data_IF_500935428246
#
_entry.id   IF_500935428246
#
_cell.length_a   1.000
_cell.length_b   1.000
_cell.length_c   1.000
_cell.angle_alpha   90.00
_cell.angle_beta   90.00
_cell.angle_gamma   90.00
#
_symmetry.space_group_name_H-M   'P 1'
#
loop_
_entity.id
_entity.type
_entity.pdbx_description
1 polymer ?
#
# COMPACT_ATOMS: atom_id res chain seq x y z
N UNK A 1 -11.34 -24.36 3.18
CA UNK A 1 -11.65 -23.53 2.43
C UNK A 1 -10.98 -22.42 1.77
N UNK A 2 -10.83 -21.45 0.77
CA UNK A 2 -10.00 -20.71 0.14
C UNK A 2 -10.86 -19.49 0.19
N UNK A 3 -11.16 -19.08 1.05
CA UNK A 3 -11.79 -17.72 0.94
C UNK A 3 -11.52 -16.64 -0.56
N UNK A 4 -12.35 -15.90 -1.17
CA UNK A 4 -12.42 -14.82 -1.97
C UNK A 4 -11.12 -14.04 -2.18
N UNK A 5 -10.10 -13.77 -2.63
CA UNK A 5 -9.45 -12.74 -2.52
C UNK A 5 -10.17 -11.50 -2.22
N UNK A 6 -11.38 -11.31 -2.86
CA UNK A 6 -11.91 -9.79 -2.96
C UNK A 6 -12.72 -9.46 -1.48
N UNK A 7 -13.04 -10.87 -1.36
CA UNK A 7 -13.38 -10.82 0.87
C UNK A 7 -12.25 -10.51 1.28
N UNK A 8 -10.92 -10.82 1.46
CA UNK A 8 -9.84 -10.72 1.99
C UNK A 8 -9.50 -9.58 2.35
N UNK A 9 -9.44 -8.88 0.76
CA UNK A 9 -9.25 -7.25 0.99
C UNK A 9 -10.08 -6.44 1.61
N UNK A 10 -11.21 -6.87 1.94
CA UNK A 10 -12.32 -5.95 2.46
C UNK A 10 -12.49 -6.13 3.43
N UNK A 11 -11.80 -7.58 3.97
CA UNK A 11 -11.49 -7.92 5.29
C UNK A 11 -10.22 -7.17 5.93
N UNK A 12 -9.16 -6.82 5.42
CA UNK A 12 -7.69 -6.00 5.66
C UNK A 12 -8.15 -4.82 5.83
N UNK A 13 -9.08 -4.03 4.83
CA UNK A 13 -9.72 -3.01 4.95
C UNK A 13 -10.30 -2.74 6.51
N UNK A 14 -11.39 -3.35 6.76
CA UNK A 14 -11.95 -3.07 7.87
C UNK A 14 -11.04 -3.57 9.17
N UNK A 15 -10.10 -4.33 9.34
CA UNK A 15 -8.39 -4.13 9.91
C UNK A 15 -7.86 -2.78 10.21
N UNK A 16 -7.29 -2.57 8.92
CA UNK A 16 -6.90 -1.06 8.94
C UNK A 16 -7.91 -0.30 9.43
N UNK A 17 -8.89 0.33 9.09
CA UNK A 17 -9.73 0.87 9.98
C UNK A 17 -9.80 0.58 11.76
N UNK A 18 -10.49 -0.21 11.87
CA UNK A 18 -10.17 -0.28 13.04
C UNK A 18 -9.22 -0.40 14.18
N UNK A 19 -7.91 -0.63 13.56
CA UNK A 19 -6.75 -0.20 14.37
C UNK A 19 -6.46 1.34 14.37
N UNK A 20 -7.00 1.84 12.62
CA UNK A 20 -6.72 3.49 13.21
C UNK A 20 -7.26 3.96 14.12
N UNK A 21 -8.58 3.50 14.41
CA UNK A 21 -9.16 4.23 15.86
C UNK A 21 -8.72 3.88 17.10
N UNK A 22 -7.75 2.98 17.04
CA UNK A 22 -7.22 2.36 18.31
C UNK A 22 -7.80 1.46 19.02
N UNK A 23 -7.30 0.67 19.96
CA UNK A 23 -8.00 -0.65 20.66
C UNK A 23 -9.10 -0.13 22.08
N UNK A 24 -8.80 1.34 22.25
CA UNK A 24 -10.01 2.10 23.11
C UNK A 24 -11.09 2.51 22.44
N UNK A 25 -11.57 2.54 21.49
CA UNK A 25 -12.54 2.83 20.24
C UNK A 25 -13.29 2.03 20.26
N UNK A 26 -14.37 2.00 20.58
CA UNK A 26 -15.42 1.03 19.71
C UNK A 26 -16.13 1.50 18.91
N UNK A 27 -16.37 0.19 17.70
CA UNK A 27 -16.91 0.96 16.77
C UNK A 27 -18.48 -0.25 16.15
N UNK A 28 -19.65 0.27 16.48
CA UNK A 28 -20.38 -0.61 15.91
C UNK A 28 -20.30 -1.46 14.14
N UNK A 29 -21.26 -2.02 14.11
CA UNK A 29 -21.47 -2.79 12.50
C UNK A 29 -22.26 -1.60 11.73
N UNK A 30 -22.78 -0.75 12.40
CA UNK A 30 -23.33 0.77 11.77
C UNK A 30 -21.77 1.83 10.86
N UNK A 31 -20.79 2.06 11.81
CA UNK A 31 -19.67 2.61 11.82
C UNK A 31 -18.76 1.54 10.45
N UNK A 32 -19.00 -0.01 10.56
CA UNK A 32 -17.67 -0.41 9.67
C UNK A 32 -18.61 -0.53 8.60
N UNK A 33 -20.24 -0.81 8.13
CA UNK A 33 -20.94 -0.30 7.30
C UNK A 33 -20.83 0.66 6.72
N UNK A 34 -21.04 1.97 6.98
CA UNK A 34 -20.36 3.69 6.65
C UNK A 34 -18.96 3.40 5.79
N UNK A 35 -17.92 2.76 6.74
CA UNK A 35 -17.00 2.93 6.43
C UNK A 35 -16.25 2.10 5.08
N UNK A 36 -16.66 0.72 5.61
CA UNK A 36 -16.53 -0.01 4.03
C UNK A 36 -17.56 0.04 2.65
N UNK A 37 -17.96 0.91 2.83
CA UNK A 37 -19.17 0.99 1.57
C UNK A 37 -19.56 -0.23 1.04
N UNK A 38 -19.93 -1.51 1.95
CA UNK A 38 -20.89 -2.29 1.60
C UNK A 38 -21.99 -2.84 2.31
N UNK A 39 -22.95 -3.91 1.38
CA UNK A 39 -24.08 -3.77 1.79
C UNK A 39 -24.13 -4.70 3.28
N UNK A 40 -24.97 -4.82 4.09
CA UNK A 40 -25.12 -4.90 5.52
C UNK A 40 -24.44 -6.64 5.74
N UNK A 41 -24.99 -7.48 4.59
CA UNK A 41 -25.06 -8.93 5.04
C UNK A 41 -23.66 -9.19 4.37
N UNK A 42 -22.50 -8.46 3.70
CA UNK A 42 -20.91 -8.95 3.59
C UNK A 42 -20.32 -8.50 4.51
N UNK A 43 -21.07 -6.74 5.22
CA UNK A 43 -20.31 -5.97 6.25
C UNK A 43 -20.40 -7.42 7.53
N UNK A 44 -21.50 -7.79 7.65
CA UNK A 44 -21.63 -8.84 8.62
C UNK A 44 -21.06 -10.17 8.44
N UNK A 45 -20.86 -10.45 7.38
CA UNK A 45 -19.66 -11.92 7.29
C UNK A 45 -18.29 -10.78 7.62
N UNK A 46 -18.25 -10.09 7.29
CA UNK A 46 -16.53 -9.81 7.65
C UNK A 46 -16.13 -9.60 8.46
N UNK A 47 -17.21 -8.83 9.80
CA UNK A 47 -17.43 -9.12 11.19
C UNK A 47 -17.18 -10.13 12.34
N UNK A 48 -18.28 -10.98 10.88
CA UNK A 48 -18.29 -12.63 11.87
C UNK A 48 -16.78 -13.40 11.61
N UNK A 49 -16.15 -13.07 10.40
CA UNK A 49 -14.80 -13.18 10.11
C UNK A 49 -13.91 -12.93 10.98
N UNK A 50 -14.00 -11.97 11.39
CA UNK A 50 -13.02 -10.91 11.97
C UNK A 50 -13.19 -11.15 13.92
N UNK A 51 -14.06 -11.70 14.30
CA UNK A 51 -14.42 -11.93 15.19
C UNK A 51 -13.92 -13.89 15.71
N UNK A 52 -14.19 -14.52 14.69
CA UNK A 52 -13.73 -16.04 14.30
C UNK A 52 -12.15 -15.88 14.69
N UNK A 53 -11.65 -15.14 13.65
CA UNK A 53 -10.23 -15.05 13.96
C UNK A 53 -9.31 -14.22 15.17
N UNK A 54 -10.55 -13.70 15.71
CA UNK A 54 -10.39 -12.91 17.45
C UNK A 54 -9.12 -11.46 16.89
N UNK A 55 -9.54 -11.32 16.01
CA UNK A 55 -8.88 -9.83 15.70
C UNK A 55 -9.72 -8.57 16.09
N UNK A 56 -11.34 -9.19 16.45
CA UNK A 56 -11.94 -7.83 17.44
C UNK A 56 -12.58 -8.71 18.71
N UNK A 57 -12.92 -7.97 19.55
CA UNK A 57 -13.97 -8.67 20.35
C UNK A 57 -14.93 -7.74 20.59
N UNK A 58 -16.29 -8.56 21.01
CA UNK A 58 -17.78 -7.58 21.12
C UNK A 58 -17.66 -7.54 22.58
N UNK A 59 -18.27 -6.32 23.03
CA UNK A 59 -18.49 -5.85 24.31
C UNK A 59 -19.76 -4.99 24.13
N UNK A 60 -20.58 -5.90 25.32
CA UNK A 60 -21.94 -4.93 25.74
C UNK A 60 -21.82 -4.28 26.72
N UNK A 61 -21.86 -2.38 25.58
CA UNK A 61 -21.88 -1.12 26.44
C UNK A 61 -23.42 -0.99 27.08
N UNK A 62 -23.56 -0.99 27.97
CA UNK A 62 -24.71 -0.91 29.12
C UNK A 62 -25.00 0.63 29.31
N UNK A 63 -23.76 1.15 28.75
CA UNK A 63 -23.96 2.85 29.80
C UNK A 63 -23.95 3.53 28.37
N UNK A 64 -25.19 3.94 26.92
CA UNK A 64 -25.36 4.58 25.71
C UNK A 64 -26.06 5.62 26.23
N UNK A 65 -26.26 5.81 27.52
CA UNK A 65 -27.25 7.25 27.69
C UNK A 65 -26.66 8.44 26.74
N UNK A 66 -25.45 8.61 26.88
CA UNK A 66 -24.44 9.71 26.33
C UNK A 66 -24.32 9.57 24.66
N UNK A 67 -24.49 8.24 24.29
CA UNK A 67 -24.53 8.11 22.87
C UNK A 67 -25.56 7.50 22.10
N UNK A 68 -26.57 7.30 22.58
CA UNK A 68 -27.74 7.33 22.11
C UNK A 68 -29.20 7.45 23.15
N UNK A 69 -29.45 8.40 23.24
CA UNK A 69 -30.71 9.10 23.79
C UNK A 69 -31.88 8.39 23.61
N UNK A 70 -32.27 7.03 22.59
CA UNK A 70 -33.47 5.95 22.25
C UNK A 70 -33.23 4.92 23.33
N UNK A 71 -31.71 4.43 24.01
CA UNK A 71 -31.82 3.45 25.09
C UNK A 71 -31.81 2.11 24.18
N UNK A 72 -32.03 2.00 23.54
CA UNK A 72 -31.76 1.05 22.22
C UNK A 72 -29.69 0.02 22.50
N UNK A 73 -29.75 -0.85 23.39
CA UNK A 73 -28.67 -1.29 23.38
C UNK A 73 -27.90 -2.44 21.85
N UNK A 74 -26.87 -1.08 21.62
CA UNK A 74 -26.07 -1.84 20.69
C UNK A 74 -25.06 -2.23 20.67
N UNK A 75 -24.42 -3.27 19.96
CA UNK A 75 -23.28 -3.72 19.75
C UNK A 75 -22.35 -3.34 19.91
N UNK A 76 -20.98 -3.53 20.69
CA UNK A 76 -20.06 -2.73 20.07
C UNK A 76 -18.47 -3.76 20.18
N UNK A 77 -17.88 -3.18 19.00
CA UNK A 77 -16.62 -4.64 18.81
C UNK A 77 -15.15 -3.47 18.65
N UNK A 78 -14.07 -4.00 19.32
CA UNK A 78 -12.82 -3.39 19.50
C UNK A 78 -11.99 -3.92 18.97
N UNK A 79 -10.81 -3.67 18.25
CA UNK A 79 -9.70 -4.18 18.08
C UNK A 79 -8.92 -5.15 19.14
N UNK A 80 -8.34 -6.16 18.82
CA UNK A 80 -7.68 -7.00 19.84
C UNK A 80 -6.72 -6.37 19.68
N UNK A 81 -5.61 -6.74 20.48
CA UNK A 81 -4.23 -7.20 20.11
C UNK A 81 -3.18 -7.89 19.13
N UNK A 82 -4.28 -9.32 18.88
CA UNK A 82 -4.11 -9.61 17.26
C UNK A 82 -4.56 -8.78 16.47
N UNK A 83 -5.53 -8.07 16.18
CA UNK A 83 -5.92 -7.52 14.82
C UNK A 83 -5.13 -6.37 15.40
N UNK A 84 -4.15 -5.74 15.68
CA UNK A 84 -3.27 -4.81 16.11
C UNK A 84 -1.90 -5.42 15.59
N UNK A 85 -1.80 -6.61 15.89
CA UNK A 85 -0.57 -6.98 15.24
C UNK A 85 -1.34 -7.48 13.50
N UNK A 86 -1.83 -8.18 13.65
CA UNK A 86 -2.45 -8.03 12.23
C UNK A 86 -2.02 -7.35 10.90
N UNK A 87 -2.53 -5.77 11.97
CA UNK A 87 -2.18 -4.51 11.11
C UNK A 87 -1.04 -3.58 10.74
N UNK A 88 0.08 -4.13 11.78
CA UNK A 88 1.29 -3.72 11.34
C UNK A 88 1.98 -4.83 10.39
N UNK A 89 2.02 -6.15 10.25
CA UNK A 89 2.16 -7.02 9.51
C UNK A 89 1.81 -6.34 8.04
N UNK A 90 0.23 -6.34 7.99
CA UNK A 90 -0.24 -5.69 6.42
C UNK A 90 0.38 -4.45 6.16
N UNK A 91 1.05 -3.69 7.32
CA UNK A 91 1.77 -2.26 6.85
C UNK A 91 2.81 -2.41 6.30
N UNK A 92 3.56 -3.67 6.99
CA UNK A 92 5.20 -3.82 6.93
C UNK A 92 5.56 -4.16 5.70
N UNK A 93 4.20 -5.27 5.00
CA UNK A 93 3.66 -5.60 3.51
C UNK A 93 3.52 -4.37 2.47
N UNK A 94 2.79 -3.31 2.56
CA UNK A 94 2.88 -2.03 1.73
C UNK A 94 4.09 -1.17 1.89
N UNK A 95 4.71 -1.59 2.76
CA UNK A 95 5.98 -0.52 3.04
C UNK A 95 6.96 -1.31 2.01
N UNK A 96 7.70 -2.58 2.07
CA UNK A 96 7.77 -3.33 1.25
C UNK A 96 7.70 -3.44 -0.19
N UNK A 97 6.76 -3.06 -0.80
CA UNK A 97 5.38 -2.94 -1.96
C UNK A 97 6.44 -1.51 -2.40
N UNK A 98 5.98 -0.65 -1.82
CA UNK A 98 6.21 0.93 -2.01
C UNK A 98 7.80 0.97 -1.96
N UNK A 99 9.05 0.20 -1.48
CA UNK A 99 10.45 0.10 -1.80
C UNK A 99 10.60 -0.43 -2.78
N UNK A 100 9.67 -1.56 -3.25
CA UNK A 100 10.57 -2.01 -4.12
C UNK A 100 10.03 -1.40 -5.91
N UNK A 101 8.70 -0.66 -5.73
CA UNK A 101 8.31 0.36 -7.04
C UNK A 101 9.39 1.81 -7.00
N UNK A 102 9.88 2.20 -5.79
CA UNK A 102 10.63 3.12 -5.72
C UNK A 102 11.85 2.71 -6.26
N UNK A 103 12.43 1.40 -6.12
CA UNK A 103 13.75 0.88 -6.99
C UNK A 103 13.68 0.06 -8.12
N UNK A 104 11.89 -0.12 -8.51
CA UNK A 104 12.23 -0.10 -10.35
C UNK A 104 12.04 1.37 -11.06
N UNK A 105 11.52 2.15 -10.39
CA UNK A 105 11.74 3.37 -10.76
C UNK A 105 12.82 4.13 -10.78
N UNK A 106 13.88 4.22 -9.67
CA UNK A 106 14.92 4.80 -9.89
C UNK A 106 16.39 3.45 -10.90
N UNK A 107 15.66 2.24 -10.58
CA UNK A 107 16.48 1.86 -11.84
C UNK A 107 16.63 2.39 -13.38
N UNK A 108 14.84 2.27 -13.73
CA UNK A 108 14.55 2.57 -15.15
C UNK A 108 15.15 3.87 -14.92
N UNK A 109 15.48 5.28 -14.21
CA UNK A 109 15.21 6.87 -14.62
C UNK A 109 17.33 6.66 -14.56
N UNK A 110 17.97 5.46 -13.74
CA UNK A 110 19.67 5.41 -13.57
C UNK A 110 20.06 4.19 -15.39
N UNK A 111 19.15 4.09 -16.00
CA UNK A 111 18.99 3.50 -17.46
C UNK A 111 19.12 4.47 -18.40
N UNK A 112 18.20 5.27 -18.12
CA UNK A 112 17.83 6.37 -19.05
C UNK A 112 19.30 7.17 -18.96
N UNK A 113 19.59 7.70 -17.71
CA UNK A 113 20.86 8.82 -17.51
C UNK A 113 21.81 7.92 -18.23
N UNK A 114 22.41 6.92 -18.28
CA UNK A 114 23.34 5.76 -18.67
C UNK A 114 23.31 6.03 -20.28
N UNK A 115 22.46 5.62 -20.64
CA UNK A 115 21.81 5.50 -22.43
C UNK A 115 22.09 6.53 -22.69
N UNK A 116 21.91 8.28 -22.30
CA UNK A 116 22.11 9.80 -22.46
C UNK A 116 23.63 9.52 -22.61
N UNK A 117 24.62 9.48 -21.04
CA UNK A 117 25.26 9.53 -21.61
C UNK A 117 26.44 8.98 -22.26
N UNK A 118 25.65 7.58 -22.84
CA UNK A 118 26.79 6.61 -23.85
C UNK A 118 27.12 7.15 -25.12
N UNK A 119 25.40 7.55 -25.45
CA UNK A 119 25.46 8.38 -26.54
C UNK A 119 25.78 9.81 -26.73
N UNK A 120 26.45 10.17 -25.52
CA UNK A 120 27.71 11.45 -25.74
C UNK A 120 29.04 11.23 -26.09
N UNK A 121 29.25 10.08 -25.36
CA UNK A 121 30.72 9.67 -25.30
C UNK A 121 31.17 9.12 -27.08
N UNK A 122 29.83 8.42 -27.07
CA UNK A 122 30.19 7.65 -28.89
C UNK A 122 30.54 8.85 -29.77
N UNK A 123 29.36 10.08 -29.55
CA UNK A 123 29.25 10.84 -30.46
C UNK A 123 30.75 12.13 -30.25
N UNK A 124 31.53 12.08 -28.98
CA UNK A 124 33.18 12.56 -28.86
C UNK A 124 33.76 11.98 -29.78
N UNK A 125 33.86 10.52 -29.55
CA UNK A 125 34.89 9.58 -30.00
C UNK A 125 34.93 10.04 -31.44
N UNK A 126 33.67 9.94 -32.32
CA UNK A 126 33.34 9.76 -33.78
C UNK A 126 34.04 11.08 -33.84
N UNK A 127 33.63 12.55 -33.55
CA UNK A 127 34.08 13.68 -33.99
C UNK A 127 35.83 13.63 -33.85
N UNK A 128 36.17 13.28 -33.25
CA UNK A 128 37.57 13.16 -32.29
C UNK A 128 38.46 12.19 -33.60
N UNK A 129 38.01 11.45 -34.20
CA UNK A 129 38.17 10.24 -35.17
C UNK A 129 38.08 11.09 -36.68
N UNK A 130 37.41 11.84 -37.12
CA UNK A 130 37.14 12.59 -38.23
C UNK A 130 38.04 13.22 -38.56
N UNK A 131 38.07 14.80 -37.27
CA UNK A 131 39.17 15.76 -37.56
C UNK A 131 40.93 15.01 -37.18
N UNK A 132 41.05 13.57 -36.84
CA UNK A 132 42.62 13.08 -36.81
C UNK A 132 42.95 12.73 -38.36
N UNK A 133 41.83 12.22 -38.83
CA UNK A 133 42.05 11.70 -40.28
C UNK A 133 41.79 13.11 -41.16
N UNK A 134 41.00 14.08 -41.08
CA UNK A 134 41.23 15.38 -42.31
C UNK A 134 42.29 15.81 -42.09
N UNK A 135 43.44 16.02 -40.77
CA UNK A 135 44.16 16.91 -40.66
C UNK A 135 45.66 15.34 -40.88
N UNK A 136 45.84 14.28 -41.43
CA UNK A 136 46.77 13.61 -41.46
C UNK A 136 46.50 13.31 -43.13
N UNK A 137 45.43 13.59 -44.02
CA UNK A 137 45.11 13.73 -45.29
C UNK A 137 45.71 15.07 -45.62
N UNK A 138 45.45 16.35 -44.93
CA UNK A 138 46.01 17.33 -45.62
C UNK A 138 47.31 17.42 -45.42
N UNK A 139 47.93 16.63 -44.48
CA UNK A 139 49.78 16.67 -44.39
C UNK A 139 50.51 15.82 -45.68
N UNK A 140 49.30 14.59 -45.75
CA UNK A 140 50.02 13.63 -46.45
C UNK A 140 49.71 14.73 -47.95
N UNK A 141 49.09 15.29 -48.40
CA UNK A 141 49.22 16.15 -50.11
C UNK A 141 50.10 16.84 -49.70
N UNK A 142 50.54 17.51 -48.84
CA UNK A 142 51.73 18.18 -48.83
C UNK A 142 53.29 18.04 -49.30
N UNK A 143 53.48 16.62 -49.25
CA UNK A 143 54.87 15.90 -49.28
C UNK A 143 54.76 15.36 -50.45
#
# INVERSE_FOLDING_TARGET
MIEDPVFLAQVNKAIKYLAMRGVNNPVTVRNLESRLGLPNETTRRIRDHLLRYGFIQERFTTNLTILNPNGKSEITYRITQRGMNRYHELLREEIRERERQRQVAEYRAEEERTKKSNRRWIIGCTIAIIVMMTVAILVGISF
#
